data_IF_022714658439
#
_entry.id   IF_022714658439
#
_cell.length_a   1.000
_cell.length_b   1.000
_cell.length_c   1.000
_cell.angle_alpha   90.00
_cell.angle_beta   90.00
_cell.angle_gamma   90.00
#
_symmetry.space_group_name_H-M   'P 1'
#
loop_
_entity.id
_entity.type
_entity.pdbx_description
1 polymer ?
#
# COMPACT_ATOMS: atom_id res chain seq x y z
N UNK A 1 21.76 -77.97 -19.38
CA UNK A 1 21.58 -78.60 -21.01
C UNK A 1 20.87 -77.22 -21.39
N UNK A 2 21.68 -76.70 -22.10
CA UNK A 2 21.08 -75.57 -22.88
C UNK A 2 21.00 -74.05 -22.39
N UNK A 3 21.84 -73.18 -21.89
CA UNK A 3 22.64 -72.65 -23.07
C UNK A 3 22.44 -71.79 -24.17
N UNK A 4 21.78 -70.32 -24.06
CA UNK A 4 22.04 -69.43 -24.93
C UNK A 4 22.18 -68.03 -24.25
N UNK A 5 23.07 -67.39 -24.07
CA UNK A 5 23.96 -66.42 -24.87
C UNK A 5 22.89 -64.85 -25.08
N UNK A 6 23.70 -63.65 -24.76
CA UNK A 6 24.82 -62.95 -24.52
C UNK A 6 24.55 -61.56 -23.97
N UNK A 7 25.41 -60.85 -23.43
CA UNK A 7 26.72 -60.19 -23.68
C UNK A 7 27.24 -59.45 -22.50
N UNK A 8 28.05 -59.88 -22.31
CA UNK A 8 29.93 -58.78 -22.31
C UNK A 8 29.39 -57.72 -21.46
N UNK A 9 30.09 -56.91 -20.48
CA UNK A 9 31.74 -57.35 -20.03
C UNK A 9 32.43 -56.52 -18.69
N UNK A 10 33.18 -57.49 -17.94
CA UNK A 10 34.14 -56.47 -17.14
C UNK A 10 34.10 -55.23 -16.28
N UNK A 11 34.00 -54.91 -15.32
CA UNK A 11 34.89 -54.16 -14.33
C UNK A 11 35.84 -52.76 -14.85
N UNK A 12 35.39 -52.29 -14.86
CA UNK A 12 36.14 -50.76 -14.35
C UNK A 12 35.80 -50.26 -13.15
N UNK A 13 36.90 -50.40 -12.53
CA UNK A 13 37.74 -49.43 -11.52
C UNK A 13 37.60 -47.52 -11.90
N UNK A 14 36.29 -46.69 -11.68
CA UNK A 14 36.27 -45.43 -11.86
C UNK A 14 35.96 -44.36 -10.90
N UNK A 15 37.55 -43.95 -10.49
CA UNK A 15 37.62 -43.01 -9.14
C UNK A 15 36.24 -41.79 -9.24
N UNK A 16 35.93 -41.93 -8.38
CA UNK A 16 35.06 -41.06 -7.58
C UNK A 16 35.52 -39.47 -8.27
N UNK A 17 35.62 -38.95 -9.12
CA UNK A 17 35.63 -37.68 -8.87
C UNK A 17 34.46 -36.58 -8.44
N UNK A 18 34.41 -36.31 -7.31
CA UNK A 18 33.87 -35.68 -6.87
C UNK A 18 33.95 -34.16 -7.22
N UNK A 19 32.95 -34.19 -8.59
CA UNK A 19 32.77 -33.08 -9.01
C UNK A 19 32.07 -32.07 -7.94
N UNK A 20 32.61 -31.58 -6.88
CA UNK A 20 32.23 -30.14 -6.65
C UNK A 20 31.91 -29.11 -6.99
N UNK A 21 30.69 -28.92 -7.40
CA UNK A 21 29.71 -27.78 -8.15
C UNK A 21 30.33 -26.89 -7.17
N UNK A 22 31.50 -26.72 -7.05
CA UNK A 22 32.16 -24.98 -6.22
C UNK A 22 31.55 -23.95 -7.18
N UNK A 23 30.02 -23.51 -6.88
CA UNK A 23 29.45 -22.52 -7.47
C UNK A 23 30.26 -21.26 -6.83
N UNK A 24 31.31 -21.19 -7.27
CA UNK A 24 32.20 -19.60 -7.08
C UNK A 24 30.74 -18.85 -7.98
N UNK A 25 29.73 -18.92 -6.88
CA UNK A 25 29.05 -17.79 -6.68
C UNK A 25 30.28 -16.91 -6.70
N UNK A 26 30.50 -15.41 -7.59
CA UNK A 26 31.17 -14.55 -7.59
C UNK A 26 29.93 -14.12 -7.37
N UNK A 27 29.95 -13.24 -5.60
CA UNK A 27 29.39 -12.45 -5.29
C UNK A 27 29.33 -11.01 -5.84
N UNK A 28 28.44 -11.01 -6.61
CA UNK A 28 28.05 -9.44 -7.00
C UNK A 28 27.50 -8.96 -5.40
N UNK A 29 28.52 -8.07 -4.88
CA UNK A 29 28.22 -7.82 -3.65
C UNK A 29 26.80 -6.95 -3.87
N UNK A 30 25.93 -7.57 -3.09
CA UNK A 30 24.59 -6.65 -3.12
C UNK A 30 24.81 -5.73 -2.32
N UNK A 31 24.90 -4.39 -2.90
CA UNK A 31 24.34 -3.12 -2.33
C UNK A 31 23.56 -3.46 -0.99
N UNK A 32 23.44 -3.22 0.30
CA UNK A 32 22.46 -4.07 0.85
C UNK A 32 21.41 -3.08 0.74
N UNK A 33 20.27 -3.84 0.37
CA UNK A 33 18.93 -3.31 0.00
C UNK A 33 18.72 -2.65 1.38
N UNK A 34 18.45 -0.77 0.93
CA UNK A 34 18.27 -0.44 1.85
C UNK A 34 16.68 0.21 2.07
N UNK A 35 15.69 -0.57 1.04
CA UNK A 35 14.22 -0.06 2.04
C UNK A 35 14.20 -1.50 2.84
N UNK A 36 13.40 -0.95 4.02
CA UNK A 36 13.28 -1.43 5.07
C UNK A 36 11.88 -1.71 5.18
N UNK A 37 10.65 -0.80 4.33
CA UNK A 37 9.38 -0.88 4.19
C UNK A 37 9.16 -0.70 2.96
N UNK A 38 8.47 -1.87 2.26
CA UNK A 38 7.73 -1.55 1.06
C UNK A 38 6.19 -1.55 1.71
N UNK A 39 4.78 -0.96 0.67
CA UNK A 39 3.62 -1.01 0.63
C UNK A 39 3.43 0.19 -0.06
N UNK A 40 1.96 0.62 0.70
CA UNK A 40 0.95 2.16 -0.11
C UNK A 40 0.78 2.06 1.34
N UNK A 41 0.00 3.58 0.82
CA UNK A 41 -0.49 4.76 1.23
C UNK A 41 -2.38 4.47 0.87
N UNK A 42 -3.20 4.17 2.28
CA UNK A 42 -4.23 4.08 2.07
C UNK A 42 -5.02 5.19 2.67
N UNK A 43 -6.39 5.27 1.53
CA UNK A 43 -7.57 5.93 2.43
C UNK A 43 -8.52 5.71 1.40
N UNK A 44 -9.35 5.97 2.07
CA UNK A 44 -10.87 5.84 1.22
C UNK A 44 -11.27 6.69 -0.04
N UNK A 45 -10.68 8.26 -0.09
CA UNK A 45 -10.63 8.68 -0.86
C UNK A 45 -9.97 8.90 -1.98
N UNK A 46 -8.79 8.37 -1.99
CA UNK A 46 -7.80 8.02 -2.94
C UNK A 46 -8.28 6.74 -3.84
N UNK A 47 -9.19 5.66 -3.02
CA UNK A 47 -9.40 5.05 -4.06
C UNK A 47 -10.77 4.92 -4.80
N UNK A 48 -11.52 5.84 -3.80
CA UNK A 48 -12.52 6.45 -4.61
C UNK A 48 -12.26 7.20 -5.83
N UNK A 49 -10.77 7.88 -5.87
CA UNK A 49 -10.56 8.78 -6.68
C UNK A 49 -9.91 7.93 -8.64
N UNK A 50 -9.20 6.46 -7.86
CA UNK A 50 -8.25 5.78 -8.46
C UNK A 50 -9.69 5.01 -9.86
N UNK A 51 -10.60 5.11 -9.35
CA UNK A 51 -11.89 4.18 -9.79
C UNK A 51 -12.18 3.13 -9.64
N UNK A 52 -11.87 2.67 -8.84
CA UNK A 52 -11.39 1.65 -8.01
C UNK A 52 -12.97 1.29 -7.10
N UNK A 53 -13.92 0.95 -7.69
CA UNK A 53 -15.40 0.44 -7.54
C UNK A 53 -15.68 -0.32 -6.14
N UNK A 54 -14.66 -1.02 -5.52
CA UNK A 54 -15.03 -1.19 -4.18
C UNK A 54 -13.75 -1.51 -3.74
N UNK A 55 -13.80 -0.64 -2.38
CA UNK A 55 -12.67 -0.58 -1.43
C UNK A 55 -12.18 -1.66 -1.38
N UNK A 56 -10.79 -1.90 -1.18
CA UNK A 56 -9.88 -2.83 -1.20
C UNK A 56 -9.99 -3.81 0.17
N UNK A 57 -10.59 -5.10 0.04
CA UNK A 57 -10.64 -5.95 1.48
C UNK A 57 -9.29 -6.55 2.18
N UNK A 58 -9.44 -7.04 3.28
CA UNK A 58 -7.86 -6.85 3.94
C UNK A 58 -7.15 -7.60 3.22
N UNK A 59 -7.12 -8.88 2.17
CA UNK A 59 -6.60 -9.81 1.23
C UNK A 59 -6.02 -8.52 -0.37
N UNK A 60 -6.97 -7.85 -0.46
CA UNK A 60 -6.52 -7.45 -1.55
C UNK A 60 -5.49 -6.16 -1.30
N UNK A 61 -5.75 -5.34 -0.38
CA UNK A 61 -4.70 -4.56 0.38
C UNK A 61 -3.25 -5.48 0.73
N UNK A 62 -3.15 -6.63 1.17
CA UNK A 62 -2.40 -7.48 1.22
C UNK A 62 -1.40 -8.06 -0.20
N UNK A 63 -2.45 -8.44 -0.60
CA UNK A 63 -1.96 -8.63 -2.50
C UNK A 63 -0.73 -7.10 -2.26
N UNK A 64 -1.61 -5.80 -2.77
CA UNK A 64 -1.15 -4.59 -3.10
C UNK A 64 0.48 -4.62 -2.00
N UNK A 65 0.47 -4.84 -0.83
CA UNK A 65 1.74 -4.50 -0.34
C UNK A 65 2.87 -5.89 -0.10
N UNK A 66 2.44 -6.78 -0.39
CA UNK A 66 3.06 -7.80 -0.97
C UNK A 66 3.73 -7.53 -2.55
N UNK A 67 3.05 -7.19 -3.59
CA UNK A 67 3.41 -6.98 -4.85
C UNK A 67 4.94 -5.65 -4.76
N UNK A 68 4.31 -4.75 -3.67
CA UNK A 68 5.28 -3.82 -3.55
C UNK A 68 6.81 -3.86 -2.62
N UNK A 69 6.69 -5.05 -1.58
CA UNK A 69 7.66 -5.98 -1.17
C UNK A 69 8.47 -6.66 -2.20
N UNK A 70 7.62 -7.31 -2.93
CA UNK A 70 8.55 -8.47 -3.77
C UNK A 70 9.59 -8.10 -4.81
N UNK A 71 9.84 -6.34 -4.82
CA UNK A 71 11.14 -6.09 -5.40
C UNK A 71 11.64 -5.45 -4.76
N UNK A 72 12.04 -5.96 -3.10
CA UNK A 72 13.24 -5.48 -2.53
C UNK A 72 13.20 -6.55 -1.21
N UNK A 73 14.06 -7.11 -1.29
CA UNK A 73 13.89 -8.45 -0.51
C UNK A 73 14.53 -8.48 0.90
N UNK A 74 13.62 -8.51 1.88
CA UNK A 74 13.41 -8.06 3.13
C UNK A 74 13.08 -6.79 3.65
N UNK A 75 12.17 -6.16 3.04
CA UNK A 75 11.38 -4.99 2.95
C UNK A 75 10.07 -5.39 4.11
N UNK A 76 9.52 -5.08 5.01
CA UNK A 76 8.74 -5.34 5.67
C UNK A 76 7.44 -4.94 4.94
N UNK A 77 6.17 -5.55 4.38
CA UNK A 77 4.83 -4.83 4.05
C UNK A 77 4.60 -3.88 5.06
N UNK A 78 4.16 -3.63 4.48
CA UNK A 78 3.75 -1.68 5.46
C UNK A 78 2.61 -0.93 4.54
N UNK A 79 1.97 0.08 5.40
CA UNK A 79 0.87 1.35 5.04
C UNK A 79 1.05 2.29 6.31
N UNK A 80 1.22 3.70 5.22
CA UNK A 80 0.45 4.51 5.78
C UNK A 80 -0.86 4.45 5.59
N UNK A 81 -1.67 4.43 6.92
CA UNK A 81 -3.02 3.84 6.51
C UNK A 81 -4.33 4.81 7.57
N UNK A 82 -4.73 5.29 6.63
CA UNK A 82 -5.75 6.67 6.95
C UNK A 82 -6.76 6.11 7.97
N UNK A 83 -6.90 7.18 8.75
CA UNK A 83 -8.13 6.24 10.25
C UNK A 83 -8.63 7.77 10.51
N UNK A 84 -8.30 8.74 10.13
CA UNK A 84 -8.78 10.45 9.99
C UNK A 84 -8.82 11.10 9.18
N UNK A 85 -9.51 11.85 8.46
CA UNK A 85 -9.72 12.58 7.31
C UNK A 85 -10.18 13.74 7.76
N UNK A 86 -9.68 15.42 7.14
CA UNK A 86 -9.36 16.36 7.65
C UNK A 86 -10.86 16.61 7.03
N UNK A 87 -11.66 17.35 8.22
CA UNK A 87 -13.34 17.60 7.34
C UNK A 87 -13.48 19.88 7.62
N UNK A 88 -13.23 19.73 6.04
CA UNK A 88 -13.59 21.20 5.47
C UNK A 88 -14.75 21.71 6.22
N UNK A 89 -15.61 21.30 6.50
CA UNK A 89 -17.76 22.18 7.19
C UNK A 89 -17.06 22.32 8.37
N UNK A 90 -16.32 21.27 9.08
CA UNK A 90 -15.93 21.33 11.03
C UNK A 90 -14.70 22.19 11.41
N UNK A 91 -14.03 22.48 9.94
CA UNK A 91 -12.19 22.39 10.19
C UNK A 91 -11.51 21.44 11.07
N UNK A 92 -12.30 20.56 11.31
CA UNK A 92 -11.61 19.46 12.23
C UNK A 92 -11.27 18.21 11.65
N UNK A 93 -11.27 16.91 12.39
CA UNK A 93 -11.19 15.92 11.61
C UNK A 93 -12.67 15.00 11.90
N UNK A 94 -12.58 14.10 10.87
CA UNK A 94 -13.75 13.07 11.17
C UNK A 94 -12.94 11.23 10.93
N UNK A 95 -12.74 10.78 12.37
CA UNK A 95 -12.43 9.54 13.03
C UNK A 95 -13.10 8.68 11.99
N UNK A 96 -12.66 7.43 11.44
CA UNK A 96 -13.73 6.60 10.62
C UNK A 96 -13.95 5.23 11.43
N UNK A 97 -14.08 5.70 12.92
CA UNK A 97 -14.56 4.59 13.81
C UNK A 97 -15.28 5.34 15.13
N UNK A 98 -15.92 4.13 15.64
CA UNK A 98 -16.72 4.45 16.80
C UNK A 98 -16.16 5.10 18.08
N UNK A 99 -16.50 6.62 18.75
CA UNK A 99 -15.69 6.99 19.63
C UNK A 99 -15.29 5.32 20.60
N UNK A 100 -14.06 5.96 20.95
CA UNK A 100 -13.45 4.84 22.02
C UNK A 100 -14.12 5.09 23.35
N UNK A 101 -14.78 6.43 23.56
CA UNK A 101 -15.55 7.00 25.19
C UNK A 101 -14.40 7.77 25.53
N UNK A 102 -14.74 8.63 26.44
CA UNK A 102 -14.03 9.64 26.84
C UNK A 102 -15.00 11.19 26.78
N UNK A 103 -13.83 12.28 26.61
CA UNK A 103 -13.73 13.70 26.35
C UNK A 103 -12.87 14.20 25.20
N UNK A 104 -13.39 14.74 24.36
CA UNK A 104 -12.16 14.89 22.93
C UNK A 104 -12.78 16.66 22.65
N UNK A 105 -11.39 16.68 21.95
CA UNK A 105 -11.99 18.39 21.44
C UNK A 105 -13.05 17.57 20.02
N UNK A 106 -14.15 19.61 20.09
CA UNK A 106 -15.59 19.18 19.65
C UNK A 106 -15.02 19.11 18.00
N UNK A 107 -13.63 19.17 18.16
CA UNK A 107 -13.39 19.45 16.45
C UNK A 107 -13.35 18.08 16.27
N UNK A 108 -12.93 16.86 16.81
CA UNK A 108 -13.12 15.47 16.89
C UNK A 108 -14.32 14.81 16.37
N UNK A 109 -15.09 14.59 15.52
CA UNK A 109 -16.10 13.46 14.65
C UNK A 109 -15.80 12.39 14.53
N UNK A 110 -16.81 11.77 15.21
CA UNK A 110 -16.58 10.27 14.89
C UNK A 110 -17.91 9.40 13.89
N UNK A 111 -17.23 9.28 12.58
CA UNK A 111 -18.37 8.78 11.21
C UNK A 111 -17.67 7.05 11.14
N UNK A 112 -18.13 6.18 12.03
CA UNK A 112 -17.76 4.94 11.35
C UNK A 112 -18.64 4.41 10.39
N UNK A 113 -19.74 5.05 9.32
CA UNK A 113 -20.00 4.97 8.04
C UNK A 113 -19.02 5.50 7.02
N UNK A 114 -18.35 6.70 7.55
CA UNK A 114 -17.38 7.71 6.19
C UNK A 114 -17.21 6.47 4.93
N UNK A 115 -17.72 7.32 4.07
CA UNK A 115 -17.02 6.16 2.92
C UNK A 115 -17.76 4.29 2.72
N UNK A 116 -19.08 4.61 3.46
CA UNK A 116 -19.53 2.91 3.38
C UNK A 116 -19.03 2.12 4.84
N UNK A 117 -18.19 3.11 5.22
CA UNK A 117 -17.51 2.38 6.47
C UNK A 117 -16.78 1.13 6.27
N UNK A 118 -15.36 1.67 6.37
CA UNK A 118 -13.77 1.14 5.49
C UNK A 118 -13.67 0.34 7.20
N UNK A 119 -13.95 -1.12 6.80
CA UNK A 119 -13.68 -1.76 8.30
C UNK A 119 -11.83 -1.89 8.66
N UNK A 120 -11.95 -0.59 9.35
CA UNK A 120 -10.40 -1.00 9.86
C UNK A 120 -10.03 -2.09 10.55
N UNK A 121 -10.31 -2.50 11.37
CA UNK A 121 -10.43 -3.52 12.56
C UNK A 121 -10.60 -5.31 11.63
N UNK A 122 -11.23 -5.08 10.61
CA UNK A 122 -10.83 -6.47 9.77
C UNK A 122 -9.90 -6.29 9.04
N UNK A 123 -8.97 -5.09 8.86
CA UNK A 123 -7.88 -5.21 7.86
C UNK A 123 -6.91 -5.57 9.41
N UNK A 124 -6.71 -4.34 10.49
CA UNK A 124 -5.69 -4.62 11.39
C UNK A 124 -5.54 -5.83 12.06
N UNK A 125 -6.57 -6.56 12.10
CA UNK A 125 -7.16 -8.20 12.57
C UNK A 125 -6.54 -9.16 11.78
N UNK A 126 -6.48 -8.96 10.11
CA UNK A 126 -6.06 -9.89 9.65
C UNK A 126 -4.49 -9.32 9.15
N UNK A 127 -4.15 -8.12 9.64
CA UNK A 127 -2.38 -7.73 9.28
C UNK A 127 -1.52 -8.32 10.40
N UNK A 128 -2.49 -8.65 11.47
CA UNK A 128 -1.89 -8.95 12.86
C UNK A 128 -0.95 -10.74 12.23
N UNK A 129 -1.88 -11.39 12.13
CA UNK A 129 -1.26 -12.31 11.24
C UNK A 129 -0.71 -12.55 9.74
N UNK A 130 -0.52 -11.52 9.41
CA UNK A 130 0.22 -11.32 7.89
C UNK A 130 1.25 -10.68 7.38
N UNK A 131 1.92 -10.30 8.89
CA UNK A 131 3.69 -9.74 8.88
C UNK A 131 3.48 -7.94 8.55
N UNK A 132 1.72 -8.00 8.25
CA UNK A 132 2.07 -6.58 7.76
C UNK A 132 1.96 -5.59 8.93
N UNK A 133 2.90 -4.22 8.59
CA UNK A 133 2.60 -3.50 9.65
C UNK A 133 2.14 -1.75 9.46
N UNK A 134 1.62 -1.24 10.35
CA UNK A 134 0.64 -0.17 10.07
C UNK A 134 0.82 0.91 10.71
N UNK A 135 0.92 2.37 10.07
CA UNK A 135 0.78 3.60 10.81
C UNK A 135 -0.20 4.22 10.59
N UNK A 136 -0.81 4.30 11.72
CA UNK A 136 -2.48 4.85 11.89
C UNK A 136 -2.57 6.28 11.43
N UNK A 137 -2.75 6.99 10.11
CA UNK A 137 -2.98 8.33 9.94
C UNK A 137 -4.14 9.10 9.75
N UNK A 138 -3.49 10.05 10.97
CA UNK A 138 -4.58 11.46 10.89
C UNK A 138 -4.31 12.17 9.95
N UNK A 139 -5.75 13.34 9.36
CA UNK A 139 -4.93 14.62 8.88
C UNK A 139 -5.77 15.78 9.73
N UNK A 140 -5.25 16.66 10.71
CA UNK A 140 -5.68 16.74 11.97
C UNK A 140 -6.64 17.92 12.07
N UNK A 141 -6.76 18.91 10.74
CA UNK A 141 -7.51 20.18 10.50
C UNK A 141 -7.18 20.97 11.99
N UNK A 142 -8.19 22.05 11.87
CA UNK A 142 -7.82 22.54 13.74
C UNK A 142 -8.39 21.64 15.00
N UNK A 143 -8.64 20.17 14.64
CA UNK A 143 -8.38 19.75 15.64
C UNK A 143 -7.29 19.34 16.70
N UNK A 144 -7.46 19.13 18.11
CA UNK A 144 -6.64 19.07 19.26
C UNK A 144 -5.57 17.83 18.83
N UNK A 145 -4.55 17.70 18.47
CA UNK A 145 -3.49 16.53 17.81
C UNK A 145 -3.59 15.53 18.58
N UNK A 146 -3.30 15.87 20.41
CA UNK A 146 -3.49 14.99 21.42
C UNK A 146 -4.21 14.04 21.55
N UNK A 147 -5.19 14.80 21.28
CA UNK A 147 -6.97 14.00 21.20
C UNK A 147 -7.38 12.90 20.14
N UNK A 148 -6.54 13.27 19.34
CA UNK A 148 -6.24 12.35 18.04
C UNK A 148 -5.79 11.25 17.81
N UNK A 149 -4.22 11.40 18.61
CA UNK A 149 -3.97 10.54 19.14
C UNK A 149 -4.33 9.67 20.21
N UNK A 150 -4.59 10.23 21.09
CA UNK A 150 -5.48 9.32 22.23
C UNK A 150 -6.97 8.48 21.99
N UNK A 151 -8.23 8.92 20.77
CA UNK A 151 -8.88 8.21 20.37
C UNK A 151 -8.12 7.31 19.06
N UNK A 152 -7.63 7.65 18.64
CA UNK A 152 -7.19 6.44 17.66
C UNK A 152 -6.16 5.24 18.43
N UNK A 153 -4.45 5.52 19.05
CA UNK A 153 -4.61 4.47 19.68
C UNK A 153 -4.92 3.54 21.00
N UNK A 154 -5.84 4.39 21.46
CA UNK A 154 -6.89 3.84 22.28
C UNK A 154 -7.73 2.82 21.89
N UNK A 155 -8.64 2.85 20.46
CA UNK A 155 -9.36 2.24 19.60
C UNK A 155 -8.70 1.23 18.91
N UNK A 156 -7.61 1.69 17.95
CA UNK A 156 -6.37 0.56 17.18
C UNK A 156 -5.46 0.09 17.27
N UNK A 157 -4.47 1.07 18.73
CA UNK A 157 -3.43 0.58 18.99
C UNK A 157 -3.06 -0.84 19.58
N UNK A 158 -4.19 -1.80 19.94
CA UNK A 158 -4.06 -3.01 20.64
C UNK A 158 -3.73 -3.68 19.36
N UNK A 159 -3.99 -3.45 17.93
CA UNK A 159 -3.30 -4.74 16.98
C UNK A 159 -1.50 -4.66 16.95
N UNK A 160 -1.28 -6.18 16.91
CA UNK A 160 0.51 -6.31 16.40
C UNK A 160 0.54 -5.81 15.39
N UNK A 161 -0.39 -5.61 14.57
CA UNK A 161 0.61 -4.96 13.22
C UNK A 161 0.58 -3.39 13.28
N UNK A 162 0.33 -2.60 14.55
CA UNK A 162 0.29 -0.91 14.29
C UNK A 162 1.92 -0.72 14.39
N UNK A 163 2.43 -0.18 14.29
CA UNK A 163 3.85 0.29 14.44
C UNK A 163 4.06 1.59 15.33
N UNK A 164 2.51 2.51 14.85
CA UNK A 164 2.70 3.71 15.95
C UNK A 164 0.85 4.94 15.20
N UNK A 165 1.47 5.67 14.98
CA UNK A 165 0.58 6.54 14.74
C UNK A 165 1.57 7.78 13.66
N UNK A 166 0.64 7.91 12.44
CA UNK A 166 1.30 9.24 11.14
C UNK A 166 0.06 10.25 11.73
N UNK A 167 0.90 11.59 11.55
CA UNK A 167 0.24 13.03 11.34
C UNK A 167 0.42 13.08 10.04
N UNK A 168 -0.52 13.51 9.10
CA UNK A 168 -0.12 14.10 7.70
C UNK A 168 0.13 15.69 8.17
N UNK A 169 1.14 16.60 8.04
CA UNK A 169 1.49 17.47 8.66
C UNK A 169 0.95 19.00 7.44
N UNK A 170 0.38 18.53 6.29
CA UNK A 170 -0.06 19.02 5.26
C UNK A 170 -1.29 19.66 5.99
N UNK A 171 -2.04 18.95 6.66
CA UNK A 171 -3.72 19.08 7.04
C UNK A 171 -3.57 19.63 8.85
N UNK A 172 -1.77 20.16 9.43
CA UNK A 172 -1.85 20.59 10.53
C UNK A 172 -2.42 22.08 10.77
N UNK A 173 -3.28 22.33 11.42
CA UNK A 173 -3.89 23.73 11.40
C UNK A 173 -4.39 24.14 10.16
N UNK A 174 -4.91 23.02 8.91
CA UNK A 174 -5.50 23.53 7.63
C UNK A 174 -6.42 22.92 7.87
N UNK A 175 -7.60 23.64 6.67
CA UNK A 175 -8.70 22.75 6.56
C UNK A 175 -9.52 23.13 5.65
N UNK A 176 -8.62 23.59 4.44
CA UNK A 176 -9.15 24.44 3.04
C UNK A 176 -7.97 23.61 2.20
N UNK A 177 -8.12 23.54 0.92
CA UNK A 177 -7.01 23.45 -0.02
C UNK A 177 -5.56 25.12 -0.23
N UNK A 178 -6.73 26.23 0.01
CA UNK A 178 -6.20 27.83 0.25
C UNK A 178 -5.74 28.10 1.37
N UNK A 179 -4.08 28.52 1.61
CA UNK A 179 -4.05 28.92 2.38
C UNK A 179 -3.06 27.79 3.41
N UNK A 180 -1.97 28.70 4.26
CA UNK A 180 -0.75 27.65 4.37
C UNK A 180 -0.60 26.93 5.96
N UNK A 181 -0.27 25.59 5.78
CA UNK A 181 -0.50 24.90 7.24
C UNK A 181 0.37 25.23 8.19
N UNK A 182 0.34 25.31 9.43
CA UNK A 182 1.27 25.27 10.67
C UNK A 182 2.01 24.41 10.80
N UNK A 183 3.45 24.70 11.12
CA UNK A 183 5.32 24.35 11.45
C UNK A 183 4.83 24.18 12.64
N UNK A 184 4.93 22.55 12.32
CA UNK A 184 5.59 21.63 13.68
C UNK A 184 6.71 22.22 14.36
N UNK A 185 6.87 22.06 15.69
CA UNK A 185 7.96 23.18 16.39
C UNK A 185 8.66 21.66 17.21
N UNK A 186 9.84 21.73 17.66
CA UNK A 186 10.37 20.69 18.51
C UNK A 186 9.60 20.22 19.06
N UNK A 187 9.23 20.95 20.38
CA UNK A 187 8.39 20.99 21.52
C UNK A 187 7.00 20.33 21.32
N UNK A 188 6.54 20.52 19.82
CA UNK A 188 5.38 19.27 19.63
C UNK A 188 5.33 18.46 19.29
N UNK A 189 6.69 18.58 18.63
CA UNK A 189 7.09 16.66 17.87
C UNK A 189 7.15 16.00 19.00
N UNK A 190 8.28 16.66 19.92
CA UNK A 190 8.30 15.75 21.22
C UNK A 190 7.34 15.12 22.15
N UNK A 191 6.33 16.54 22.09
CA UNK A 191 5.59 16.14 22.93
C UNK A 191 4.44 14.51 22.49
N UNK A 192 4.44 14.81 21.33
CA UNK A 192 3.26 14.17 20.48
C UNK A 192 3.80 12.54 20.38
N UNK A 193 5.53 12.40 19.96
CA UNK A 193 6.14 10.97 20.14
C UNK A 193 5.88 10.61 21.61
N UNK A 194 6.40 11.64 22.82
CA UNK A 194 6.15 10.63 24.05
C UNK A 194 4.97 10.17 24.06
N UNK A 195 3.42 11.45 23.53
CA UNK A 195 2.47 10.58 23.77
C UNK A 195 1.78 9.50 23.33
N UNK A 196 2.54 9.10 21.92
CA UNK A 196 2.24 7.73 21.02
C UNK A 196 3.52 6.65 21.67
N UNK A 197 4.47 6.75 22.65
CA UNK A 197 4.92 5.93 22.94
C UNK A 197 4.29 5.72 24.62
N UNK A 198 3.58 6.69 25.11
CA UNK A 198 3.13 6.22 26.25
C UNK A 198 1.89 5.16 25.99
N UNK A 199 1.72 4.66 25.28
CA UNK A 199 0.90 3.52 24.81
C UNK A 199 1.37 2.29 24.32
N UNK A 200 2.73 2.07 23.32
CA UNK A 200 3.40 1.37 23.67
C UNK A 200 4.81 2.06 23.15
N UNK A 201 6.17 1.44 24.23
CA UNK A 201 7.46 2.21 23.89
C UNK A 201 8.05 1.48 22.59
N UNK A 202 7.47 0.75 22.04
CA UNK A 202 8.05 0.32 20.63
C UNK A 202 7.32 1.29 19.43
N UNK A 203 5.95 1.95 19.60
CA UNK A 203 5.48 2.60 18.48
C UNK A 203 6.14 3.74 18.53
N UNK A 204 5.95 4.43 17.13
CA UNK A 204 7.12 5.66 16.45
C UNK A 204 5.78 6.65 16.53
N UNK A 205 6.32 7.73 16.25
CA UNK A 205 5.64 8.74 15.05
C UNK A 205 5.88 8.72 13.88
N UNK A 206 5.03 8.80 12.93
CA UNK A 206 5.48 9.37 11.32
C UNK A 206 5.23 10.95 11.36
N UNK A 207 5.90 11.62 10.58
CA UNK A 207 5.51 12.90 10.32
C UNK A 207 5.80 13.41 8.93
N UNK A 208 4.66 13.37 8.44
CA UNK A 208 4.47 13.77 6.78
C UNK A 208 4.20 14.98 6.44
N UNK A 209 5.08 15.42 5.39
CA UNK A 209 4.90 16.64 4.73
C UNK A 209 5.90 16.62 3.21
N UNK A 210 5.32 17.17 2.09
CA UNK A 210 5.99 16.99 1.11
C UNK A 210 7.18 18.37 1.28
N UNK A 211 6.97 19.87 1.74
CA UNK A 211 7.88 20.50 2.25
C UNK A 211 8.84 19.95 3.62
N UNK A 212 9.65 19.68 3.83
CA UNK A 212 10.24 19.35 5.05
C UNK A 212 10.35 20.84 6.34
N UNK A 213 10.21 21.57 5.58
CA UNK A 213 10.19 23.04 6.18
C UNK A 213 9.06 23.18 7.22
N UNK A 214 7.84 22.33 7.01
CA UNK A 214 6.90 22.38 7.71
C UNK A 214 6.92 21.27 9.41
N UNK A 215 8.42 20.28 8.77
CA UNK A 215 8.66 19.68 9.77
C UNK A 215 9.40 19.88 11.23
N UNK A 216 9.75 19.07 11.57
CA UNK A 216 10.53 20.00 13.14
C UNK A 216 11.65 20.07 12.95
N UNK A 217 12.38 21.91 13.50
CA UNK A 217 13.54 21.69 12.52
C UNK A 217 14.87 20.69 13.40
N UNK A 218 14.87 20.87 14.49
CA UNK A 218 15.74 20.09 15.06
C UNK A 218 15.41 19.04 15.81
N UNK A 219 14.42 18.42 16.52
CA UNK A 219 13.89 17.40 17.16
C UNK A 219 14.15 16.11 16.29
N UNK A 220 14.73 15.04 16.78
CA UNK A 220 14.46 13.58 15.86
C UNK A 220 13.87 12.53 16.44
N UNK A 221 14.23 12.80 17.86
CA UNK A 221 13.78 11.09 18.73
C UNK A 221 13.65 10.08 17.95
N UNK A 222 12.90 8.79 18.37
CA UNK A 222 12.96 7.98 17.33
C UNK A 222 11.78 8.27 16.05
N UNK A 223 11.42 9.50 15.72
CA UNK A 223 10.46 9.74 14.43
C UNK A 223 11.11 9.35 13.16
N UNK A 224 10.07 8.76 12.12
CA UNK A 224 10.14 8.43 11.08
C UNK A 224 9.50 9.47 10.42
N UNK A 225 10.41 9.82 9.00
CA UNK A 225 9.75 11.22 8.54
C UNK A 225 9.22 10.67 7.00
N UNK A 226 8.38 10.97 6.68
CA UNK A 226 7.65 10.95 4.95
C UNK A 226 7.41 12.20 4.07
N UNK A 227 7.95 12.05 3.32
CA UNK A 227 8.03 12.86 1.90
C UNK A 227 6.90 12.56 0.95
N UNK A 228 6.03 13.00 0.56
CA UNK A 228 5.03 12.94 -0.26
C UNK A 228 4.93 14.06 -1.44
N UNK A 229 5.71 14.59 -1.60
CA UNK A 229 6.07 15.83 -2.33
C UNK A 229 5.51 14.67 -3.68
N UNK A 230 5.15 15.68 -5.33
CA UNK A 230 4.42 15.53 -6.20
C UNK A 230 5.09 17.03 -6.93
N UNK A 231 4.40 16.74 -8.62
CA UNK A 231 4.64 17.23 -9.72
C UNK A 231 5.65 17.37 -9.79
N UNK A 232 7.04 16.94 -9.73
CA UNK A 232 8.34 17.13 -9.98
C UNK A 232 8.87 17.12 -11.17
N UNK A 233 7.70 16.88 -12.20
CA UNK A 233 7.84 16.77 -13.73
C UNK A 233 9.12 16.13 -14.91
N UNK A 234 9.71 15.28 -13.66
CA UNK A 234 11.40 14.17 -13.89
C UNK A 234 11.55 13.46 -13.26
N UNK A 235 12.27 12.32 -13.43
CA UNK A 235 13.08 11.57 -12.28
C UNK A 235 14.01 12.51 -11.50
N UNK A 236 14.91 12.98 -12.52
CA UNK A 236 15.99 13.91 -11.80
C UNK A 236 15.61 15.40 -11.00
N UNK A 237 14.14 15.54 -11.28
CA UNK A 237 13.79 16.74 -9.89
C UNK A 237 13.30 15.72 -8.99
N UNK A 238 12.29 14.81 -8.89
CA UNK A 238 11.93 14.01 -8.16
C UNK A 238 12.99 12.99 -7.29
N UNK A 239 14.02 13.03 -7.58
CA UNK A 239 15.37 12.85 -6.70
C UNK A 239 16.25 13.63 -6.33
N UNK A 240 16.18 14.57 -6.83
CA UNK A 240 16.82 16.12 -6.12
C UNK A 240 16.02 16.34 -5.08
N UNK A 241 14.52 16.72 -4.84
CA UNK A 241 13.94 16.89 -3.76
C UNK A 241 13.60 15.99 -2.98
N UNK A 242 13.78 14.57 -3.45
CA UNK A 242 13.71 14.20 -2.26
C UNK A 242 14.60 13.52 -1.22
N UNK A 243 15.73 13.67 -2.32
CA UNK A 243 17.01 13.96 -1.06
C UNK A 243 17.46 15.21 -0.13
N UNK A 244 16.70 16.21 -0.25
CA UNK A 244 17.07 17.17 0.42
C UNK A 244 16.13 16.71 1.69
N UNK A 245 14.95 15.68 1.91
CA UNK A 245 14.55 15.20 3.20
C UNK A 245 15.57 14.27 3.48
N UNK A 246 16.02 13.65 3.22
CA UNK A 246 17.11 11.91 3.10
C UNK A 246 17.98 13.15 4.50
N UNK A 247 18.47 13.76 3.93
CA UNK A 247 19.40 14.50 4.03
C UNK A 247 19.59 15.71 4.82
N UNK A 248 18.01 15.93 5.27
CA UNK A 248 17.58 16.76 6.63
C UNK A 248 17.64 16.08 7.53
N UNK A 249 16.63 15.15 7.48
CA UNK A 249 16.35 14.23 8.75
C UNK A 249 17.32 12.96 9.02
N UNK A 250 18.38 12.64 8.20
CA UNK A 250 19.45 11.73 8.78
C UNK A 250 19.98 12.04 9.93
N UNK A 251 20.23 11.08 10.94
CA UNK A 251 19.72 9.65 10.79
C UNK A 251 18.73 8.73 10.83
N UNK A 252 17.74 9.74 10.71
CA UNK A 252 16.08 9.01 10.95
C UNK A 252 15.56 8.19 9.24
N UNK A 253 14.91 7.53 10.52
CA UNK A 253 14.54 6.61 8.84
C UNK A 253 13.60 7.83 7.94
N UNK A 254 13.62 7.30 6.42
CA UNK A 254 12.83 8.42 5.86
C UNK A 254 11.85 7.19 4.92
N UNK A 255 10.43 7.46 5.08
CA UNK A 255 9.40 6.97 3.68
C UNK A 255 9.44 8.11 2.83
N UNK A 256 8.99 7.33 1.59
CA UNK A 256 8.95 8.05 -0.15
C UNK A 256 7.38 7.28 0.17
N UNK A 257 6.30 8.75 -0.47
CA UNK A 257 5.15 8.12 -0.62
C UNK A 257 5.44 8.72 -2.04
N UNK A 258 4.65 7.37 -3.42
CA UNK A 258 5.30 8.00 -4.39
C UNK A 258 4.72 7.33 -5.79
N UNK A 259 4.00 7.46 -6.68
CA UNK A 259 3.42 7.34 -7.87
C UNK A 259 2.17 8.08 -7.57
N UNK A 260 2.41 9.29 -7.70
CA UNK A 260 0.51 10.28 -7.69
C UNK A 260 0.63 10.69 -9.16
N UNK A 261 -0.50 10.36 -9.73
CA UNK A 261 -1.20 10.53 -11.09
C UNK A 261 -0.56 11.88 -11.47
N UNK A 262 -0.29 13.17 -10.89
CA UNK A 262 0.15 14.18 -11.35
C UNK A 262 1.21 13.83 -11.95
N UNK A 263 2.67 12.70 -11.56
CA UNK A 263 3.62 12.88 -12.25
C UNK A 263 3.62 11.46 -13.32
N UNK A 264 2.88 10.83 -13.63
CA UNK A 264 2.26 9.43 -14.12
C UNK A 264 2.63 9.81 -15.66
N UNK A 265 2.49 11.32 -16.36
CA UNK A 265 3.46 11.90 -17.55
C UNK A 265 4.91 11.12 -17.69
N UNK A 266 5.95 10.95 -16.52
CA UNK A 266 7.03 10.61 -16.42
C UNK A 266 7.27 9.45 -15.76
N UNK A 267 6.87 8.90 -14.98
CA UNK A 267 6.95 7.79 -14.44
C UNK A 267 5.82 6.44 -15.02
N UNK A 268 5.34 6.87 -15.80
CA UNK A 268 4.22 6.07 -16.73
C UNK A 268 5.23 5.27 -17.96
N UNK A 269 6.34 5.80 -18.13
CA UNK A 269 7.02 5.93 -18.97
C UNK A 269 8.37 3.88 -18.99
N UNK A 270 8.38 4.07 -17.55
CA UNK A 270 8.87 2.87 -16.56
C UNK A 270 8.12 1.68 -16.89
N UNK A 271 8.15 0.45 -17.09
CA UNK A 271 7.66 -0.65 -17.41
C UNK A 271 7.66 -0.97 -15.49
N UNK A 272 8.20 -1.42 -14.70
CA UNK A 272 7.92 -1.20 -13.44
C UNK A 272 8.40 0.09 -12.45
N UNK A 273 7.76 1.01 -12.73
CA UNK A 273 7.58 2.16 -11.92
C UNK A 273 7.98 2.65 -10.39
N UNK A 274 7.31 1.53 -9.85
CA UNK A 274 7.69 1.36 -8.52
C UNK A 274 9.33 1.15 -8.36
N UNK A 275 9.36 -0.06 -8.96
CA UNK A 275 10.89 -0.69 -8.75
C UNK A 275 11.82 0.46 -9.09
N UNK A 276 11.28 0.96 -10.21
CA UNK A 276 12.47 2.08 -10.91
C UNK A 276 12.48 3.27 -10.12
N UNK A 277 11.76 3.77 -9.75
CA UNK A 277 11.84 4.92 -9.01
C UNK A 277 12.18 4.75 -7.27
N UNK A 278 11.75 3.63 -6.57
CA UNK A 278 12.31 3.10 -5.00
C UNK A 278 13.79 3.05 -4.98
N UNK A 279 14.38 2.00 -6.29
CA UNK A 279 15.80 2.17 -6.53
C UNK A 279 16.94 2.94 -6.43
N UNK A 280 15.95 4.12 -6.96
CA UNK A 280 16.96 5.62 -7.78
C UNK A 280 16.80 6.52 -6.40
N UNK A 281 15.94 5.98 -5.03
CA UNK A 281 15.41 6.48 -4.21
C UNK A 281 16.65 5.99 -3.13
N UNK A 282 16.74 4.87 -3.14
CA UNK A 282 17.15 4.03 -1.79
C UNK A 282 19.11 3.99 -2.70
N UNK A 283 19.33 4.65 -3.83
CA UNK A 283 20.57 4.89 -4.51
C UNK A 283 21.20 6.23 -4.05
N UNK A 284 20.28 7.13 -3.69
CA UNK A 284 20.79 8.56 -3.23
C UNK A 284 20.39 8.43 -2.06
N UNK A 285 19.37 7.78 -1.34
CA UNK A 285 19.51 8.36 0.52
C UNK A 285 21.24 7.75 1.12
N UNK A 286 20.77 8.66 2.27
CA UNK A 286 22.34 8.58 3.20
C UNK A 286 22.98 6.78 3.40
N UNK A 287 23.60 6.43 3.35
CA UNK A 287 24.53 5.29 3.21
C UNK A 287 24.21 3.93 4.73
N UNK A 288 23.44 4.66 5.29
CA UNK A 288 23.28 3.85 6.81
C UNK A 288 21.52 4.30 6.65
N UNK A 289 20.80 4.87 6.09
CA UNK A 289 19.55 5.43 6.78
C UNK A 289 18.64 4.61 6.21
N UNK A 290 18.15 3.92 6.79
CA UNK A 290 16.86 3.51 6.85
C UNK A 290 15.52 4.08 5.71
N UNK A 291 15.14 3.39 4.94
CA UNK A 291 14.17 3.78 3.67
C UNK A 291 12.90 3.21 3.97
N UNK A 292 11.96 3.72 3.42
CA UNK A 292 10.57 3.27 2.91
C UNK A 292 9.72 3.54 2.10
N UNK A 293 9.02 2.74 1.02
CA UNK A 293 8.33 3.35 -0.08
C UNK A 293 7.22 3.10 -0.54
N UNK A 294 5.80 3.75 -0.04
CA UNK A 294 5.04 3.73 -0.11
C UNK A 294 4.16 3.98 -1.80
N UNK A 295 3.38 3.33 -2.51
CA UNK A 295 2.71 3.67 -3.30
C UNK A 295 1.14 3.61 -2.86
N UNK A 296 1.27 5.29 -3.24
CA UNK A 296 -0.44 5.68 -3.34
C UNK A 296 -1.51 4.62 -3.80
N UNK A 297 -2.60 5.29 -2.90
CA UNK A 297 -3.57 4.60 -3.35
C UNK A 297 -4.98 5.24 -4.84
N UNK A 298 -3.89 6.53 -4.93
CA UNK A 298 -4.49 7.39 -6.22
C UNK A 298 -4.35 6.37 -7.83
N UNK A 299 -3.13 5.69 -7.50
CA UNK A 299 -2.91 5.36 -8.75
C UNK A 299 -2.54 3.64 -8.38
N UNK A 300 -3.60 2.53 -7.02
CA UNK A 300 -3.46 1.82 -6.93
C UNK A 300 -3.47 0.79 -8.18
N UNK A 301 -4.53 0.95 -8.97
CA UNK A 301 -4.57 0.34 -10.18
C UNK A 301 -3.33 -0.43 -11.18
N UNK A 302 -2.00 0.12 -11.00
CA UNK A 302 -1.13 -0.01 -11.68
C UNK A 302 -0.04 -0.91 -11.02
N UNK A 303 -0.65 -1.11 -9.72
CA UNK A 303 0.19 -2.77 -8.85
C UNK A 303 -1.04 -3.97 -9.10
N UNK A 304 -0.79 -4.95 -9.30
CA UNK A 304 -1.34 -5.97 -9.65
C UNK A 304 -1.80 -6.27 -8.09
N UNK A 305 -2.78 -5.07 -7.97
CA UNK A 305 -3.97 -5.02 -7.00
C UNK A 305 -5.25 -5.97 -7.84
N UNK A 306 -5.99 -6.59 -6.81
CA UNK A 306 -6.85 -7.27 -7.24
C UNK A 306 -7.74 -6.10 -8.01
N UNK A 307 -7.92 -5.75 -9.18
CA UNK A 307 -8.66 -5.30 -10.01
C UNK A 307 -9.66 -6.35 -9.83
N UNK A 308 -10.74 -5.81 -8.99
CA UNK A 308 -12.26 -6.03 -9.24
C UNK A 308 -12.91 -5.67 -10.22
N UNK A 309 -12.08 -5.39 -11.30
CA UNK A 309 -12.06 -6.17 -12.54
C UNK A 309 -13.39 -6.91 -12.55
N UNK A 310 -14.03 -6.40 -13.23
CA UNK A 310 -15.87 -7.57 -13.03
C UNK A 310 -15.21 -9.33 -12.93
N UNK A 311 -15.55 -9.72 -12.04
CA UNK A 311 -15.18 -11.03 -11.73
C UNK A 311 -15.39 -11.88 -13.64
N UNK A 312 -14.15 -12.15 -13.63
CA UNK A 312 -14.55 -12.85 -15.42
C UNK A 312 -15.19 -14.09 -15.33
N UNK A 313 -16.39 -13.95 -15.87
CA UNK A 313 -17.24 -15.32 -15.71
C UNK A 313 -16.47 -16.42 -16.66
N UNK A 314 -16.02 -17.22 -14.99
CA UNK A 314 -15.46 -17.99 -15.01
C UNK A 314 -14.61 -18.31 -14.07
N UNK A 315 -13.60 -19.78 -14.01
CA UNK A 315 -13.32 -20.40 -12.70
C UNK A 315 -12.19 -20.11 -12.07
N UNK A 316 -11.41 -19.26 -12.57
CA UNK A 316 -10.34 -18.23 -12.03
C UNK A 316 -11.24 -16.93 -11.80
N UNK A 317 -11.50 -16.84 -10.33
CA UNK A 317 -12.65 -15.33 -9.98
C UNK A 317 -11.40 -14.94 -9.48
N UNK A 318 -10.12 -14.79 -8.73
CA UNK A 318 -9.36 -14.01 -8.41
C UNK A 318 -8.50 -13.38 -9.75
N UNK A 319 -8.75 -13.90 -10.86
CA UNK A 319 -8.06 -13.29 -12.15
C UNK A 319 -6.63 -13.72 -12.02
N UNK A 320 -6.07 -14.47 -10.65
CA UNK A 320 -4.95 -14.50 -10.25
C UNK A 320 -3.58 -15.60 -11.28
N UNK A 321 -4.73 -16.01 -12.61
CA UNK A 321 -4.19 -17.06 -13.75
C UNK A 321 -4.09 -18.36 -13.32
N UNK A 322 -4.46 -19.01 -12.09
CA UNK A 322 -4.11 -20.05 -11.39
C UNK A 322 -5.78 -20.57 -11.13
N UNK A 323 -6.07 -21.74 -11.40
CA UNK A 323 -7.69 -22.05 -10.73
C UNK A 323 -7.32 -22.93 -9.57
N UNK A 324 -7.16 -22.41 -8.29
CA UNK A 324 -6.52 -22.96 -7.08
C UNK A 324 -7.93 -22.69 -5.55
N UNK A 325 -7.87 -22.97 -4.81
CA UNK A 325 -8.44 -22.90 -3.37
C UNK A 325 -8.48 -21.46 -2.98
N UNK A 326 -8.18 -20.13 -3.75
CA UNK A 326 -7.87 -18.84 -3.36
C UNK A 326 -9.66 -18.73 -4.18
N UNK A 327 -9.49 -19.38 -5.17
CA UNK A 327 -10.75 -19.32 -6.31
C UNK A 327 -12.47 -19.74 -5.47
N UNK A 328 -11.97 -20.94 -4.67
CA UNK A 328 -13.24 -21.60 -3.92
C UNK A 328 -13.81 -20.76 -2.79
N UNK A 329 -12.29 -20.18 -2.20
CA UNK A 329 -13.12 -19.08 -1.15
C UNK A 329 -13.68 -17.41 -1.34
N UNK A 330 -14.07 -17.50 -2.54
CA UNK A 330 -14.36 -16.00 -2.75
C UNK A 330 -15.99 -16.54 -3.22
N UNK A 331 -16.20 -17.90 -3.74
CA UNK A 331 -17.72 -18.65 -3.73
C UNK A 331 -17.92 -18.63 -2.11
N UNK A 332 -17.27 -18.84 -1.31
CA UNK A 332 -17.55 -19.23 0.12
C UNK A 332 -17.76 -17.97 1.06
N UNK A 333 -17.71 -16.89 0.81
CA UNK A 333 -17.78 -15.55 0.76
C UNK A 333 -19.06 -14.86 0.93
N UNK A 334 -19.93 -15.52 -0.77
CA UNK A 334 -21.38 -15.12 -0.51
C UNK A 334 -21.92 -16.63 -1.14
N UNK A 335 -21.35 -17.61 -0.65
CA UNK A 335 -22.27 -18.77 -0.99
C UNK A 335 -23.78 -18.63 -0.13
N UNK A 336 -24.77 -19.69 -0.52
CA UNK A 336 -26.26 -19.68 -1.01
C UNK A 336 -26.91 -17.72 -0.79
N UNK A 337 -26.32 -17.54 -1.90
CA UNK A 337 -27.15 -16.03 -1.96
C UNK A 337 -27.90 -16.54 -3.69
N UNK A 338 -28.86 -15.55 -3.93
CA UNK A 338 -29.61 -15.74 -5.15
C UNK A 338 -29.65 -14.19 -5.54
N UNK A 339 -29.72 -14.08 -6.88
CA UNK A 339 -29.94 -12.70 -8.07
C UNK A 339 -30.68 -11.46 -7.26
N UNK A 340 -31.81 -12.26 -6.05
CA UNK A 340 -32.15 -10.89 -5.04
C UNK A 340 -31.78 -10.44 -4.52
N UNK A 341 -30.65 -11.03 -3.73
CA UNK A 341 -30.06 -10.70 -2.68
C UNK A 341 -28.47 -9.85 -2.59
N UNK A 342 -28.52 -8.52 -2.11
CA UNK A 342 -27.85 -7.79 -2.23
C UNK A 342 -26.28 -8.05 -2.27
N UNK A 343 -25.79 -9.55 -1.60
CA UNK A 343 -24.43 -10.13 -1.59
C UNK A 343 -24.11 -10.81 -3.10
N UNK A 344 -25.18 -11.32 -3.42
CA UNK A 344 -24.98 -11.47 -4.64
C UNK A 344 -23.79 -11.01 -5.85
N UNK A 345 -22.73 -11.70 -6.19
CA UNK A 345 -22.05 -11.47 -7.18
C UNK A 345 -22.31 -12.46 -8.94
N UNK A 346 -22.85 -11.39 -9.97
CA UNK A 346 -23.40 -12.35 -11.16
C UNK A 346 -22.39 -13.10 -11.78
N UNK A 347 -20.60 -12.98 -11.33
CA UNK A 347 -19.89 -13.27 -11.73
C UNK A 347 -19.17 -14.91 -11.49
N UNK A 348 -19.87 -14.94 -10.13
CA UNK A 348 -19.91 -16.21 -9.31
C UNK A 348 -20.55 -17.48 -9.46
N UNK A 349 -22.05 -16.89 -10.50
CA UNK A 349 -22.74 -17.56 -10.69
C UNK A 349 -22.39 -18.56 -11.79
N UNK A 350 -21.16 -18.97 -11.98
CA UNK A 350 -20.63 -19.86 -13.14
C UNK A 350 -21.47 -20.83 -13.94
N UNK A 351 -22.13 -21.01 -13.35
CA UNK A 351 -23.17 -21.95 -14.30
C UNK A 351 -24.50 -21.39 -15.15
N UNK A 352 -24.78 -20.30 -13.86
CA UNK A 352 -25.59 -18.99 -14.67
C UNK A 352 -27.34 -19.51 -14.18
N UNK A 353 -27.61 -20.30 -12.93
CA UNK A 353 -28.48 -20.53 -12.60
C UNK A 353 -29.20 -19.76 -11.54
N UNK A 354 -28.56 -18.80 -11.14
CA UNK A 354 -29.33 -17.80 -10.51
C UNK A 354 -28.99 -17.57 -9.30
N UNK A 355 -27.95 -18.31 -8.50
CA UNK A 355 -27.68 -18.90 -7.10
C UNK A 355 -26.49 -19.76 -7.15
N UNK A 356 -25.40 -18.89 -6.21
CA UNK A 356 -24.52 -18.82 -5.86
C UNK A 356 -24.10 -20.56 -4.71
N UNK A 357 -23.65 -21.39 -5.41
CA UNK A 357 -23.74 -22.87 -4.57
C UNK A 357 -22.86 -23.65 -4.73
N UNK A 358 -22.96 -25.12 -4.54
CA UNK A 358 -22.23 -26.08 -4.82
C UNK A 358 -21.97 -26.27 -6.20
N UNK A 359 -22.97 -26.06 -6.69
CA UNK A 359 -22.80 -26.31 -8.48
C UNK A 359 -21.40 -25.33 -9.03
N UNK A 360 -21.35 -24.01 -8.30
CA UNK A 360 -20.08 -23.14 -8.97
C UNK A 360 -18.72 -23.41 -8.15
N UNK A 361 -19.09 -23.86 -6.86
CA UNK A 361 -17.55 -24.83 -6.29
C UNK A 361 -16.97 -26.05 -7.05
N UNK A 362 -18.03 -26.87 -7.61
CA UNK A 362 -17.98 -28.18 -8.98
C UNK A 362 -17.91 -27.02 -9.83
N UNK A 363 -18.20 -26.46 -10.78
CA UNK A 363 -17.10 -25.61 -11.65
C UNK A 363 -15.80 -25.32 -11.68
N UNK A 364 -15.38 -24.90 -10.41
CA UNK A 364 -14.11 -24.35 -10.15
C UNK A 364 -13.64 -25.27 -10.11
N UNK A 365 -13.85 -26.69 -9.17
CA UNK A 365 -13.26 -28.16 -9.42
C UNK A 365 -12.62 -28.92 -10.29
N UNK A 366 -14.15 -28.56 -11.42
CA UNK A 366 -13.67 -29.16 -12.75
C UNK A 366 -12.57 -28.33 -13.50
N UNK A 367 -11.79 -27.22 -13.09
CA UNK A 367 -10.52 -26.61 -13.73
C UNK A 367 -9.76 -26.24 -12.80
N UNK A 368 -9.74 -27.01 -11.63
CA UNK A 368 -8.51 -26.90 -10.71
C UNK A 368 -7.10 -27.46 -11.06
N UNK A 369 -6.40 -26.71 -10.93
CA UNK A 369 -4.75 -26.54 -11.21
C UNK A 369 -4.07 -26.35 -12.43
N UNK A 370 -5.38 -25.90 -13.57
CA UNK A 370 -5.11 -25.14 -14.73
C UNK A 370 -4.48 -23.92 -14.79
N UNK A 371 -3.67 -23.68 -15.47
CA UNK A 371 -3.15 -22.26 -15.59
C UNK A 371 -4.30 -21.59 -16.93
N UNK A 372 -4.85 -20.30 -16.14
CA UNK A 372 -5.77 -19.66 -17.50
C UNK A 372 -4.35 -18.59 -18.35
N UNK A 373 -3.98 -19.08 -19.24
CA UNK A 373 -2.96 -18.00 -20.36
C UNK A 373 -3.51 -17.09 -20.70
N UNK A 374 -2.91 -16.05 -20.46
CA UNK A 374 -3.51 -14.80 -20.80
C UNK A 374 -3.16 -14.69 -22.43
N UNK A 375 -4.01 -14.82 -23.16
CA UNK A 375 -4.29 -14.28 -24.79
C UNK A 375 -4.06 -12.91 -24.66
N UNK A 376 -2.97 -12.34 -25.05
CA UNK A 376 -2.63 -10.41 -24.72
C UNK A 376 -2.58 -10.57 -26.17
N UNK A 377 -4.09 -10.86 -26.90
CA UNK A 377 -4.56 -9.54 -28.07
C UNK A 377 -6.02 -8.99 -27.77
N UNK A 378 -6.16 -7.22 -28.01
CA UNK A 378 -6.79 -6.56 -28.11
C UNK A 378 -6.28 -5.75 -28.75
N UNK A 379 -5.97 -6.14 -30.18
CA UNK A 379 -5.76 -4.76 -31.12
C UNK A 379 -7.09 -4.18 -31.46
N UNK A 380 -7.29 -2.89 -30.70
CA UNK A 380 -8.18 -2.05 -30.42
C UNK A 380 -8.01 -1.03 -32.08
N UNK A 381 -9.04 -0.84 -32.87
CA UNK A 381 -9.17 -0.43 -34.18
C UNK A 381 -9.24 0.94 -33.41
N UNK A 382 -8.65 2.21 -34.07
CA UNK A 382 -9.34 3.45 -33.62
C UNK A 382 -10.71 3.86 -34.52
N UNK A 383 -11.74 4.29 -33.09
CA UNK A 383 -12.48 5.10 -33.11
C UNK A 383 -12.97 5.99 -32.65
N UNK A 384 -13.12 7.30 -32.60
CA UNK A 384 -13.58 8.50 -32.20
C UNK A 384 -13.13 8.88 -31.28
N UNK A 385 -12.22 10.00 -31.17
CA UNK A 385 -11.87 10.75 -29.99
C UNK A 385 -13.31 10.92 -28.96
N UNK A 386 -12.98 11.18 -28.10
CA UNK A 386 -13.38 11.52 -27.04
C UNK A 386 -13.50 12.97 -26.51
N UNK A 387 -14.74 13.88 -26.75
CA UNK A 387 -14.55 15.52 -26.54
C UNK A 387 -13.43 15.37 -25.40
N UNK A 388 -12.76 16.66 -24.78
CA UNK A 388 -12.37 16.68 -23.42
C UNK A 388 -13.22 17.19 -22.43
N UNK A 389 -13.74 16.16 -21.56
CA UNK A 389 -13.84 17.14 -20.37
C UNK A 389 -12.71 17.40 -19.83
N UNK A 390 -12.70 18.98 -19.34
CA UNK A 390 -11.85 19.40 -18.79
C UNK A 390 -12.12 19.19 -17.37
N UNK A 391 -11.35 18.43 -16.28
CA UNK A 391 -10.98 18.40 -15.13
C UNK A 391 -11.01 20.09 -14.36
N UNK A 392 -11.61 20.84 -14.23
CA UNK A 392 -11.46 22.16 -13.65
C UNK A 392 -11.63 21.76 -12.26
N UNK A 393 -10.55 21.87 -11.73
CA UNK A 393 -10.94 22.49 -10.03
C UNK A 393 -9.77 21.51 -9.29
N UNK A 394 -8.70 21.22 -9.22
CA UNK A 394 -7.52 21.06 -8.25
C UNK A 394 -6.63 21.21 -8.55
N UNK A 395 -5.77 22.87 -8.37
CA UNK A 395 -4.62 23.29 -8.62
C UNK A 395 -4.27 23.72 -7.72
N UNK A 396 -2.81 22.58 -6.77
CA UNK A 396 -2.16 22.58 -5.43
C UNK A 396 -1.14 23.68 -6.28
N UNK A 397 -1.58 24.85 -5.37
CA UNK A 397 -0.63 25.78 -5.72
C UNK A 397 0.68 25.80 -4.92
N UNK A 398 1.12 25.41 -5.72
CA UNK A 398 3.15 26.33 -4.85
C UNK A 398 2.91 27.19 -4.98
N UNK A 399 2.89 27.84 -4.17
CA UNK A 399 3.19 29.70 -3.92
C UNK A 399 4.79 29.89 -4.23
N UNK A 400 5.45 29.79 -5.40
CA UNK A 400 6.55 29.79 -5.49
C UNK A 400 6.96 31.51 -4.64
N UNK A 401 7.86 31.46 -4.28
CA UNK A 401 8.49 32.62 -3.73
C UNK A 401 9.79 32.56 -4.04
N UNK A 402 9.84 33.29 -5.20
CA UNK A 402 11.44 34.00 -5.71
C UNK A 402 11.96 34.48 -4.63
N UNK A 403 13.48 34.63 -4.56
CA UNK A 403 14.15 35.22 -4.30
C UNK A 403 15.35 35.53 -5.05
#
# INVERSE_FOLDING_TARGET
MVLTKKKIFSIFLLIALTFSFITVSQGIGAAPHKVKWAGVRESAYGVKMADISQFPDPAGWSKAMNSMVSRWQGAVPSAIWLVGEVDYGTKGTTLQFTSPGGTYDSKIEFDPNQYNGVNHEACLTYFDTHGIKVWLQIEPGFANVPDQINAVLKKLGHHKSVLGLAIDVEWYRKASDEGDNAYVTDSEAKNWEDLVKSYDNNFTLLLKHYDPKYLPPSYRGDIVFCCDDEQNGSLDVFLEEHKEVADRFYPNPVIYQIGYPSDKAWWGKYDDAPKTMGDALAAQSNKDQEIGIMWVDFSLSVLPYIDNGLPSKGPDLNGDGAINMADVILIAMVFNTTSENSKYIPAYDLNGDGAINMADVIAIASNFNKLVQSTGTSTVTPTSKPTPHQLTGWIFHRTGLEL
#
